data_IF_736609303054
#
_entry.id   IF_736609303054
#
_cell.length_a   1.000
_cell.length_b   1.000
_cell.length_c   1.000
_cell.angle_alpha   90.00
_cell.angle_beta   90.00
_cell.angle_gamma   90.00
#
_symmetry.space_group_name_H-M   'P 1'
#
loop_
_entity.id
_entity.type
_entity.pdbx_description
1 polymer ?
#
# COMPACT_ATOMS: atom_id res chain seq x y z
N UNK A 1 -12.36 -25.08 7.78
CA UNK A 1 -12.44 -24.47 6.38
C UNK A 1 -11.42 -25.18 5.75
N UNK A 2 -11.66 -25.64 4.26
CA UNK A 2 -11.47 -26.67 3.66
C UNK A 2 -10.09 -25.51 2.99
N UNK A 3 -8.86 -25.96 2.82
CA UNK A 3 -7.82 -24.79 2.21
C UNK A 3 -8.15 -24.28 0.95
N UNK A 4 -8.49 -23.29 1.05
CA UNK A 4 -8.98 -22.38 -0.08
C UNK A 4 -7.65 -21.90 -1.09
N UNK A 5 -7.13 -22.39 -1.35
CA UNK A 5 -5.72 -22.27 -2.20
C UNK A 5 -5.76 -21.01 -3.14
N UNK A 6 -6.67 -20.96 -3.73
CA UNK A 6 -7.14 -19.61 -4.65
C UNK A 6 -6.74 -18.25 -4.52
N UNK A 7 -6.51 -17.67 -4.78
CA UNK A 7 -6.54 -15.94 -4.79
C UNK A 7 -8.23 -15.26 -4.49
N UNK A 8 -8.48 -15.64 -6.06
CA UNK A 8 -9.68 -14.98 -6.22
C UNK A 8 -11.10 -15.77 -5.21
N UNK A 9 -10.92 -16.88 -4.90
CA UNK A 9 -11.40 -17.48 -3.80
C UNK A 9 -11.68 -17.21 -2.37
N UNK A 10 -10.17 -17.16 -2.15
CA UNK A 10 -9.79 -16.63 -0.98
C UNK A 10 -10.48 -15.18 -0.45
N UNK A 11 -10.39 -14.53 -1.49
CA UNK A 11 -10.84 -12.59 -1.48
C UNK A 11 -12.52 -12.79 -1.46
N UNK A 12 -12.82 -13.94 -1.73
CA UNK A 12 -14.50 -14.19 -1.58
C UNK A 12 -14.89 -14.67 -0.28
N UNK A 13 -14.11 -15.75 -0.20
CA UNK A 13 -14.31 -16.49 1.20
C UNK A 13 -13.69 -16.30 2.43
N UNK A 14 -12.65 -15.47 2.98
CA UNK A 14 -12.12 -15.89 4.07
C UNK A 14 -12.30 -14.66 4.46
N UNK A 15 -12.88 -15.11 6.12
CA UNK A 15 -13.45 -14.06 6.98
C UNK A 15 -15.03 -14.28 6.27
N UNK A 16 -15.46 -14.31 5.78
CA UNK A 16 -17.05 -14.11 5.06
C UNK A 16 -17.63 -15.19 5.09
N UNK A 17 -18.08 -15.77 5.80
CA UNK A 17 -18.99 -17.33 6.53
C UNK A 17 -20.10 -16.08 6.43
N UNK A 18 -20.86 -17.20 5.55
CA UNK A 18 -22.73 -17.01 5.34
C UNK A 18 -23.23 -16.52 7.28
N UNK A 19 -23.83 -15.76 7.34
CA UNK A 19 -24.52 -15.32 8.70
C UNK A 19 -25.38 -16.78 9.44
N UNK A 20 -24.76 -16.73 10.37
CA UNK A 20 -25.22 -18.17 11.14
C UNK A 20 -26.48 -18.18 11.88
N UNK A 21 -27.06 -17.04 11.88
CA UNK A 21 -28.46 -16.33 12.39
C UNK A 21 -29.44 -16.68 11.39
N UNK A 22 -29.07 -15.63 10.16
CA UNK A 22 -30.17 -15.94 9.46
C UNK A 22 -29.87 -16.19 7.47
N UNK A 23 -28.60 -16.79 7.77
CA UNK A 23 -27.71 -17.19 6.13
C UNK A 23 -27.42 -16.58 5.46
N UNK A 24 -27.35 -14.72 5.86
CA UNK A 24 -27.09 -13.43 4.38
C UNK A 24 -25.87 -14.07 4.31
N UNK A 25 -25.63 -14.28 2.75
CA UNK A 25 -24.33 -14.01 2.15
C UNK A 25 -23.23 -13.40 2.36
N UNK A 26 -23.81 -12.60 2.63
CA UNK A 26 -22.62 -11.16 3.02
C UNK A 26 -22.65 -10.72 4.49
N UNK A 27 -21.48 -11.09 4.90
CA UNK A 27 -21.19 -10.48 6.55
C UNK A 27 -22.15 -9.27 6.76
N UNK A 28 -22.82 -9.42 8.19
CA UNK A 28 -23.29 -8.50 8.09
C UNK A 28 -22.55 -7.10 8.86
N UNK A 29 -22.61 -5.55 9.01
CA UNK A 29 -22.44 -4.82 9.04
C UNK A 29 -22.92 -4.42 11.05
N UNK A 30 -22.31 -4.69 11.45
CA UNK A 30 -22.13 -4.57 13.40
C UNK A 30 -21.91 -3.13 13.73
N UNK A 31 -23.01 -2.11 13.64
CA UNK A 31 -22.99 -0.87 13.95
C UNK A 31 -22.90 -0.86 15.48
N UNK A 32 -21.88 -1.68 16.32
CA UNK A 32 -22.47 -1.03 17.52
C UNK A 32 -20.62 -0.71 18.30
N UNK A 33 -20.89 -0.20 19.64
CA UNK A 33 -19.50 0.44 20.17
C UNK A 33 -19.43 -0.97 21.33
N UNK A 34 -20.53 -1.72 21.93
CA UNK A 34 -20.00 -2.66 22.93
C UNK A 34 -21.47 -4.01 22.91
N UNK A 35 -20.94 -5.17 23.33
CA UNK A 35 -22.15 -6.33 23.65
C UNK A 35 -21.92 -6.57 25.00
N UNK A 36 -23.56 -7.36 24.87
CA UNK A 36 -23.98 -8.23 26.10
C UNK A 36 -22.79 -9.47 26.44
N UNK A 37 -22.69 -9.58 27.50
CA UNK A 37 -21.71 -10.33 28.33
C UNK A 37 -23.24 -11.45 28.70
N UNK A 38 -22.25 -12.39 29.00
CA UNK A 38 -23.04 -13.82 29.56
C UNK A 38 -22.29 -13.72 31.07
N UNK A 39 -22.85 -12.84 31.78
CA UNK A 39 -22.17 -13.09 33.25
C UNK A 39 -20.92 -12.26 33.33
N UNK A 40 -20.42 -11.64 33.98
CA UNK A 40 -18.74 -10.46 34.44
C UNK A 40 -18.02 -11.62 33.70
N UNK A 41 -17.52 -10.90 33.11
CA UNK A 41 -16.46 -11.42 31.96
C UNK A 41 -16.56 -12.27 31.31
N UNK A 42 -17.85 -13.23 31.17
CA UNK A 42 -18.21 -14.34 30.47
C UNK A 42 -18.68 -13.51 28.66
N UNK A 43 -17.49 -13.38 27.80
CA UNK A 43 -18.20 -12.72 26.37
C UNK A 43 -18.57 -13.24 25.56
N UNK A 44 -19.53 -12.93 25.07
CA UNK A 44 -20.11 -13.06 23.75
C UNK A 44 -19.58 -13.71 22.20
N UNK A 45 -19.30 -14.93 22.08
CA UNK A 45 -18.07 -14.95 20.74
C UNK A 45 -17.37 -14.44 21.04
N UNK A 46 -16.39 -13.80 21.95
CA UNK A 46 -15.50 -13.03 22.08
C UNK A 46 -15.38 -11.46 22.18
N UNK A 47 -16.36 -11.06 22.09
CA UNK A 47 -16.65 -9.56 21.81
C UNK A 47 -17.08 -8.79 23.28
N UNK A 48 -16.71 -7.66 23.56
CA UNK A 48 -17.13 -7.11 24.68
C UNK A 48 -17.36 -5.50 23.97
N UNK A 49 -16.14 -4.91 23.34
CA UNK A 49 -15.96 -3.86 23.15
C UNK A 49 -15.65 -3.48 21.51
N UNK A 50 -16.48 -2.55 20.64
CA UNK A 50 -15.76 -2.41 18.97
C UNK A 50 -14.69 -2.13 19.20
N UNK A 51 -13.52 -1.07 19.38
CA UNK A 51 -12.08 -0.84 19.96
C UNK A 51 -11.50 -2.01 19.90
N UNK A 52 -11.48 -2.95 20.67
CA UNK A 52 -10.95 -3.95 21.00
C UNK A 52 -11.07 -4.89 20.19
N UNK A 53 -12.67 -5.56 19.59
CA UNK A 53 -12.98 -6.49 18.73
C UNK A 53 -14.19 -6.28 18.13
N UNK A 54 -14.40 -6.22 16.86
CA UNK A 54 -15.77 -6.16 15.81
C UNK A 54 -16.08 -6.89 14.58
N UNK A 55 -17.04 -7.56 14.75
CA UNK A 55 -17.10 -8.93 13.76
C UNK A 55 -16.64 -8.59 12.33
N UNK A 56 -17.17 -7.61 12.11
CA UNK A 56 -16.63 -6.71 10.88
C UNK A 56 -16.01 -6.52 10.48
N UNK A 57 -14.92 -6.16 11.49
CA UNK A 57 -13.54 -6.11 11.35
C UNK A 57 -12.96 -7.18 11.21
N UNK A 58 -13.25 -7.75 11.94
CA UNK A 58 -12.49 -9.05 12.33
C UNK A 58 -12.48 -10.04 10.93
N UNK A 59 -13.97 -9.81 10.01
CA UNK A 59 -13.75 -10.53 8.78
C UNK A 59 -12.72 -9.78 7.72
N UNK A 60 -12.74 -8.92 8.15
CA UNK A 60 -11.65 -8.12 7.68
C UNK A 60 -10.42 -8.41 7.32
N UNK A 61 -10.24 -8.36 8.54
CA UNK A 61 -8.75 -8.81 9.09
C UNK A 61 -8.31 -10.05 8.86
N UNK A 62 -9.10 -11.32 8.97
CA UNK A 62 -8.96 -12.56 8.41
C UNK A 62 -8.71 -12.67 7.04
N UNK A 63 -9.69 -11.88 6.05
CA UNK A 63 -9.43 -11.84 4.61
C UNK A 63 -8.20 -11.42 4.37
N UNK A 64 -7.43 -9.68 4.85
CA UNK A 64 -6.42 -9.38 4.61
C UNK A 64 -4.82 -10.32 4.61
N UNK A 65 -5.48 -11.28 5.81
CA UNK A 65 -4.29 -11.88 6.43
C UNK A 65 -4.22 -13.01 5.57
N UNK A 66 -5.20 -13.36 5.20
CA UNK A 66 -5.67 -14.95 4.41
C UNK A 66 -4.73 -14.19 2.61
N UNK A 67 -4.93 -13.23 2.15
CA UNK A 67 -5.10 -12.73 0.75
C UNK A 67 -3.16 -12.67 1.18
N UNK A 68 -2.51 -12.02 2.04
CA UNK A 68 -0.94 -11.74 2.04
C UNK A 68 -0.37 -13.14 2.60
N UNK A 69 -1.08 -14.34 2.67
CA UNK A 69 -0.31 -15.60 3.17
C UNK A 69 0.16 -15.72 4.69
N UNK A 70 0.01 -14.70 5.54
CA UNK A 70 0.12 -14.18 6.65
C UNK A 70 -1.04 -14.62 7.55
N UNK A 71 -0.39 -14.93 8.92
CA UNK A 71 -1.43 -15.42 10.28
C UNK A 71 -2.24 -14.90 10.98
N UNK A 72 -1.89 -13.17 10.67
CA UNK A 72 -2.73 -12.29 11.51
C UNK A 72 -2.43 -11.31 10.53
N UNK A 73 -4.19 -10.65 10.79
CA UNK A 73 -4.27 -9.54 9.99
C UNK A 73 -4.99 -8.50 10.97
N UNK A 74 -4.50 -7.19 10.90
CA UNK A 74 -4.92 -5.73 11.85
C UNK A 74 -5.42 -4.24 10.69
N UNK A 75 -6.87 -4.45 10.98
CA UNK A 75 -7.08 -3.04 10.38
C UNK A 75 -6.98 -1.84 11.17
N UNK A 76 -7.11 -0.24 10.13
CA UNK A 76 -6.22 0.83 10.70
C UNK A 76 -7.62 1.77 10.14
N UNK A 77 -7.81 2.89 11.07
CA UNK A 77 -8.62 4.19 10.09
C UNK A 77 -7.98 4.69 9.10
N UNK A 78 -6.46 4.32 9.03
CA UNK A 78 -5.54 5.23 7.43
C UNK A 78 -4.47 4.28 7.67
N UNK A 79 -3.71 3.89 6.31
CA UNK A 79 -2.57 3.61 6.12
C UNK A 79 -1.18 4.22 7.28
N UNK A 80 -1.41 5.69 7.53
CA UNK A 80 -0.62 6.35 8.56
C UNK A 80 -0.91 5.79 9.99
N UNK A 81 -2.08 5.34 9.85
CA UNK A 81 -2.42 4.84 11.62
C UNK A 81 -1.53 3.52 11.78
N UNK A 82 -1.63 2.71 10.81
CA UNK A 82 -0.78 1.21 10.66
C UNK A 82 0.46 1.53 10.88
N UNK A 83 1.23 2.46 10.24
CA UNK A 83 2.19 3.01 10.23
C UNK A 83 2.43 3.19 11.81
N UNK A 84 2.04 4.06 12.26
CA UNK A 84 2.63 4.58 13.13
C UNK A 84 2.06 3.82 14.67
N UNK A 85 1.21 3.06 14.56
CA UNK A 85 1.41 1.98 15.60
C UNK A 85 2.01 0.82 15.47
N UNK A 86 2.35 0.69 13.90
CA UNK A 86 3.54 -0.41 14.48
C UNK A 86 4.83 0.46 14.57
N UNK A 87 5.08 1.39 14.39
CA UNK A 87 6.67 2.07 14.74
C UNK A 87 6.54 2.31 16.68
N UNK A 88 5.55 2.58 16.73
CA UNK A 88 5.35 2.59 17.93
C UNK A 88 5.00 1.40 19.13
N UNK A 89 4.88 -0.08 18.30
CA UNK A 89 5.24 -1.55 18.73
C UNK A 89 6.76 -1.94 18.49
N UNK A 90 7.14 -1.88 17.47
CA UNK A 90 8.71 -2.19 17.63
C UNK A 90 9.75 -0.96 17.76
N UNK A 91 9.40 0.01 18.09
CA UNK A 91 10.47 1.21 18.33
C UNK A 91 10.54 2.03 19.94
N UNK A 92 11.96 2.50 20.06
CA UNK A 92 11.56 2.90 21.54
C UNK A 92 12.37 4.06 21.04
N UNK A 93 12.61 5.55 21.98
CA UNK A 93 13.66 6.28 21.91
C UNK A 93 14.95 5.83 22.13
N UNK A 94 15.76 5.94 20.50
CA UNK A 94 17.02 5.34 19.97
C UNK A 94 16.78 4.97 19.17
N UNK A 95 15.94 3.94 18.66
CA UNK A 95 15.60 2.87 17.27
C UNK A 95 15.93 3.70 16.21
N UNK A 96 16.83 3.02 15.62
CA UNK A 96 17.28 3.59 14.59
C UNK A 96 16.51 2.71 13.38
N UNK A 97 16.01 2.94 12.02
CA UNK A 97 15.05 2.97 10.99
C UNK A 97 15.93 3.34 9.33
N UNK A 98 16.44 2.11 8.61
CA UNK A 98 16.50 2.87 7.28
C UNK A 98 15.10 2.24 6.53
N UNK A 99 14.82 3.69 5.37
CA UNK A 99 13.70 4.55 5.02
C UNK A 99 14.02 4.44 3.34
N UNK A 100 13.29 4.17 2.56
CA UNK A 100 13.65 4.45 1.19
C UNK A 100 13.55 6.24 0.55
N UNK A 101 14.67 6.39 0.44
CA UNK A 101 15.13 7.91 0.01
C UNK A 101 14.08 8.44 -1.36
N UNK A 102 12.94 7.60 -1.79
CA UNK A 102 11.78 8.41 -2.52
C UNK A 102 10.52 7.84 -1.51
N UNK A 103 10.49 7.52 -0.22
CA UNK A 103 9.23 6.60 0.43
C UNK A 103 7.71 7.56 0.20
N UNK A 104 6.48 7.47 0.28
CA UNK A 104 5.56 8.20 0.40
C UNK A 104 5.90 9.19 1.54
N UNK A 105 5.07 10.22 1.09
CA UNK A 105 5.28 12.06 1.51
C UNK A 105 4.88 11.56 3.00
N UNK A 106 3.66 11.02 3.28
CA UNK A 106 3.25 10.58 4.69
C UNK A 106 3.94 10.16 5.88
N UNK A 107 4.56 8.77 5.04
CA UNK A 107 5.26 7.98 5.80
C UNK A 107 7.09 8.94 6.36
N UNK A 108 7.42 9.64 5.18
CA UNK A 108 8.77 10.02 5.83
C UNK A 108 8.46 11.43 6.01
N UNK A 109 7.24 12.20 6.32
CA UNK A 109 6.84 12.61 7.73
C UNK A 109 6.70 12.49 8.63
N UNK A 110 5.65 11.27 8.76
CA UNK A 110 5.49 10.59 9.77
C UNK A 110 6.97 10.25 10.48
N UNK A 111 7.99 9.97 10.15
CA UNK A 111 9.10 9.54 10.84
C UNK A 111 10.00 10.52 10.85
N UNK A 112 10.22 11.72 10.08
CA UNK A 112 11.02 12.66 10.70
C UNK A 112 10.61 13.78 11.27
N UNK A 113 9.20 14.22 11.23
CA UNK A 113 8.99 15.05 12.10
C UNK A 113 7.87 14.59 13.28
N UNK A 114 7.21 13.36 12.95
CA UNK A 114 6.44 12.81 14.42
C UNK A 114 7.62 11.83 15.03
N UNK A 115 7.81 10.77 15.06
CA UNK A 115 8.75 10.05 15.26
C UNK A 115 9.65 10.43 15.84
N UNK A 116 10.59 11.03 15.40
CA UNK A 116 12.29 12.10 15.47
C UNK A 116 11.88 12.60 16.74
N UNK A 117 10.50 13.28 17.04
CA UNK A 117 10.75 14.31 18.77
C UNK A 117 10.57 13.26 19.67
N UNK A 118 10.17 11.78 19.42
CA UNK A 118 10.65 10.56 20.29
C UNK A 118 11.27 9.71 20.57
N UNK A 119 13.03 10.52 19.49
CA UNK A 119 13.85 10.06 19.58
C UNK A 119 13.88 8.95 18.67
N UNK A 120 13.44 8.39 17.71
CA UNK A 120 13.70 7.80 16.41
C UNK A 120 14.51 8.16 15.64
N UNK A 121 15.69 7.64 15.42
CA UNK A 121 16.65 7.78 14.49
C UNK A 121 16.48 7.48 13.21
N UNK A 122 16.74 7.93 12.23
CA UNK A 122 15.91 7.28 10.37
C UNK A 122 17.00 7.43 9.49
N UNK A 123 17.52 6.98 8.51
CA UNK A 123 18.31 7.17 7.52
C UNK A 123 17.49 6.94 6.23
N UNK A 124 17.52 7.68 5.34
CA UNK A 124 16.94 7.65 4.23
C UNK A 124 18.16 7.15 3.17
N UNK A 125 17.94 6.16 2.46
CA UNK A 125 19.09 5.40 1.53
C UNK A 125 18.06 5.11 0.24
N UNK A 126 18.42 4.35 -1.02
CA UNK A 126 18.38 4.22 -2.34
C UNK A 126 17.88 2.26 -1.91
N UNK A 127 16.87 2.08 -1.75
CA UNK A 127 16.66 0.77 -1.76
C UNK A 127 16.85 -0.21 -2.94
N UNK A 128 17.02 0.03 -4.41
CA UNK A 128 17.60 -0.30 -5.51
C UNK A 128 19.47 -0.84 -5.59
N UNK A 129 19.89 0.16 -4.43
CA UNK A 129 21.44 -0.56 -4.27
C UNK A 129 21.62 -0.93 -3.13
N UNK A 130 21.74 -2.53 -3.01
CA UNK A 130 22.01 -3.30 -2.09
C UNK A 130 23.05 -2.62 -1.33
N UNK A 131 24.13 -2.58 -1.89
CA UNK A 131 25.22 -2.08 -1.09
C UNK A 131 25.12 -0.89 -0.17
N UNK A 132 24.26 0.40 -0.81
CA UNK A 132 24.02 1.40 -0.45
C UNK A 132 22.83 0.64 1.47
N UNK A 133 22.30 -0.13 0.89
CA UNK A 133 21.39 -1.00 1.88
C UNK A 133 22.20 -1.18 3.08
N UNK A 134 23.43 -2.03 2.62
CA UNK A 134 24.07 -2.77 3.95
C UNK A 134 25.06 -1.58 4.63
N UNK A 135 25.24 -0.80 3.85
CA UNK A 135 26.30 0.34 4.45
C UNK A 135 25.26 1.01 5.35
N UNK A 136 23.82 1.30 5.32
CA UNK A 136 22.76 2.10 6.43
C UNK A 136 22.48 1.36 7.19
N UNK A 137 22.31 -0.17 7.56
CA UNK A 137 22.36 -1.02 8.54
C UNK A 137 23.39 -0.89 9.70
N UNK A 138 22.64 -0.89 10.61
CA UNK A 138 23.44 -0.73 11.91
C UNK A 138 23.75 -1.87 12.63
N UNK A 139 24.26 -3.01 12.56
CA UNK A 139 23.97 -4.32 12.98
C UNK A 139 24.18 -4.71 14.67
N UNK A 140 22.87 -5.00 14.94
CA UNK A 140 22.82 -5.20 16.53
C UNK A 140 21.64 -3.95 17.18
N UNK A 141 21.66 -2.49 15.97
CA UNK A 141 21.03 -1.44 16.23
C UNK A 141 19.87 -1.09 15.27
N UNK A 142 19.80 -1.42 14.71
CA UNK A 142 19.04 -0.99 13.84
C UNK A 142 17.55 -2.19 14.15
N UNK A 143 16.79 -1.90 13.79
CA UNK A 143 15.37 -2.13 14.40
C UNK A 143 14.72 -2.45 13.31
N UNK A 144 14.54 -1.85 12.51
CA UNK A 144 14.15 -2.39 10.98
C UNK A 144 14.33 -1.90 9.29
N UNK A 145 14.26 -2.47 8.77
CA UNK A 145 13.95 -1.79 7.11
C UNK A 145 12.77 -2.15 6.46
N UNK A 146 12.73 -0.47 6.41
CA UNK A 146 11.64 -0.54 5.78
C UNK A 146 11.31 0.29 4.42
N UNK A 147 10.70 -0.78 3.63
CA UNK A 147 10.87 -1.10 2.11
C UNK A 147 9.13 -0.46 1.61
N UNK A 148 9.40 0.06 0.62
CA UNK A 148 7.94 0.42 -0.52
C UNK A 148 8.51 0.29 -1.76
N UNK A 149 7.41 -0.68 -2.54
CA UNK A 149 8.14 -1.06 -4.01
C UNK A 149 6.86 -1.65 -4.66
N UNK A 150 6.70 -1.22 -5.82
CA UNK A 150 7.25 -0.06 -6.42
C UNK A 150 7.14 1.35 -5.60
N UNK A 151 8.24 1.89 -5.96
CA UNK A 151 7.97 2.94 -4.83
C UNK A 151 6.87 4.79 -5.63
N UNK A 152 6.52 5.19 -5.03
CA UNK A 152 5.54 6.62 -5.58
C UNK A 152 6.38 7.74 -5.33
N UNK A 153 6.75 8.35 -6.34
CA UNK A 153 6.28 8.28 -7.87
C UNK A 153 7.26 7.63 -8.95
N UNK A 154 8.15 7.39 -8.72
CA UNK A 154 9.13 6.67 -9.67
C UNK A 154 9.10 5.53 -9.92
N UNK A 155 7.96 4.83 -8.85
CA UNK A 155 7.91 3.04 -9.09
C UNK A 155 9.47 2.37 -9.54
N UNK A 156 10.23 2.76 -8.74
CA UNK A 156 11.05 1.94 -8.21
C UNK A 156 11.24 1.13 -7.69
N UNK A 157 11.84 -0.55 -8.08
CA UNK A 157 11.53 -1.80 -8.09
C UNK A 157 13.22 -2.12 -6.73
N UNK A 158 12.51 -2.51 -5.49
CA UNK A 158 14.27 -2.85 -4.45
C UNK A 158 13.73 -4.54 -4.15
N UNK A 159 15.01 -4.78 -4.32
CA UNK A 159 14.76 -6.48 -4.02
C UNK A 159 14.61 -7.26 -2.74
N UNK A 160 13.21 -7.14 -2.32
CA UNK A 160 12.64 -7.69 -0.68
C UNK A 160 13.67 -8.71 -0.51
N UNK A 161 13.89 -9.59 -0.94
CA UNK A 161 15.02 -11.21 -0.92
C UNK A 161 15.84 -10.94 -0.31
N UNK A 162 16.30 -10.07 -1.23
CA UNK A 162 18.12 -9.90 -1.32
C UNK A 162 18.25 -8.55 -0.03
N UNK A 163 17.27 -7.75 0.54
CA UNK A 163 16.98 -6.89 2.00
C UNK A 163 16.92 -7.72 2.72
N UNK A 164 16.08 -8.42 2.79
CA UNK A 164 15.41 -9.22 3.76
C UNK A 164 16.65 -10.24 4.58
N UNK A 165 17.79 -10.53 3.39
CA UNK A 165 18.82 -11.63 3.82
C UNK A 165 19.88 -10.68 4.35
N UNK A 166 19.62 -9.30 4.30
CA UNK A 166 21.07 -8.13 4.88
C UNK A 166 20.28 -7.96 6.45
N UNK A 167 19.01 -7.68 6.13
CA UNK A 167 18.51 -7.19 7.00
C UNK A 167 18.45 -7.89 8.62
N UNK A 168 18.00 -9.37 8.15
CA UNK A 168 18.12 -10.32 9.24
C UNK A 168 19.45 -10.50 9.85
N UNK A 169 20.46 -10.70 9.17
CA UNK A 169 21.83 -11.45 9.17
C UNK A 169 22.26 -10.15 10.28
N UNK A 170 22.04 -8.73 10.31
CA UNK A 170 22.09 -7.77 10.88
C UNK A 170 21.29 -7.87 12.14
N UNK A 171 20.31 -8.90 12.76
CA UNK A 171 19.21 -8.77 13.72
C UNK A 171 17.97 -7.63 13.46
N UNK A 172 18.09 -6.97 12.10
CA UNK A 172 16.64 -6.33 11.75
C UNK A 172 15.63 -6.65 10.97
N UNK A 173 14.36 -5.95 11.51
CA UNK A 173 12.85 -6.57 10.81
C UNK A 173 13.17 -6.15 9.53
N UNK A 174 12.14 -6.44 8.37
CA UNK A 174 11.74 -6.05 7.55
C UNK A 174 10.59 -5.71 6.95
N UNK A 175 10.19 -4.50 6.68
CA UNK A 175 8.73 -4.07 6.83
C UNK A 175 8.62 -3.44 5.29
N UNK A 176 7.39 -4.12 4.71
CA UNK A 176 7.25 -3.70 3.08
C UNK A 176 5.24 -3.08 2.98
N UNK A 177 5.93 -2.26 2.65
CA UNK A 177 4.62 -1.24 2.09
C UNK A 177 4.25 -1.89 0.71
N UNK A 178 3.23 -2.61 1.00
CA UNK A 178 2.56 -3.77 -0.66
C UNK A 178 1.31 -2.89 -1.07
N UNK A 179 1.19 -0.98 -0.74
CA UNK A 179 -0.08 -0.64 -1.30
C UNK A 179 -0.43 -0.69 -2.62
N UNK A 180 0.81 -0.15 -3.07
CA UNK A 180 0.82 -0.35 -4.99
C UNK A 180 1.05 -1.68 -5.61
N UNK A 181 1.36 -2.79 -5.20
CA UNK A 181 1.62 -4.21 -5.63
C UNK A 181 -0.07 -4.92 -5.64
N UNK A 182 -0.11 -4.85 -4.48
CA UNK A 182 -1.36 -5.40 -3.47
C UNK A 182 -0.98 -6.70 -3.38
N UNK A 183 -1.96 -7.28 -2.50
CA UNK A 183 -1.83 -8.92 -2.63
C UNK A 183 -1.84 -9.59 -3.63
N UNK A 184 -2.62 -9.12 -4.81
CA UNK A 184 -2.33 -9.47 -6.01
C UNK A 184 -1.22 -9.96 -6.39
N UNK A 185 -0.64 -9.07 -6.53
CA UNK A 185 0.34 -8.82 -7.34
C UNK A 185 1.87 -9.12 -6.85
N UNK A 186 2.31 -8.96 -5.65
CA UNK A 186 3.38 -9.41 -4.89
C UNK A 186 2.89 -10.23 -3.43
N UNK A 187 3.56 -10.81 -3.01
CA UNK A 187 3.53 -11.39 -1.32
C UNK A 187 4.62 -11.38 -0.79
N UNK A 188 4.96 -10.18 -0.03
CA UNK A 188 6.22 -9.80 0.62
C UNK A 188 6.60 -11.24 1.69
N UNK A 189 5.81 -11.01 2.69
CA UNK A 189 6.33 -12.60 3.28
C UNK A 189 6.77 -13.53 2.54
N UNK A 190 5.95 -14.41 1.37
CA UNK A 190 6.91 -15.04 1.07
C UNK A 190 8.46 -15.07 0.45
N UNK A 191 8.75 -13.29 0.30
CA UNK A 191 10.34 -12.95 0.27
C UNK A 191 10.97 -12.53 1.24
N UNK A 192 10.28 -13.09 2.43
CA UNK A 192 11.19 -12.73 3.66
C UNK A 192 10.76 -11.36 4.98
N UNK A 193 9.70 -10.70 3.92
CA UNK A 193 9.17 -10.25 5.15
C UNK A 193 8.43 -9.98 5.96
N UNK A 194 8.39 -9.44 7.15
CA UNK A 194 7.85 -10.12 8.49
C UNK A 194 6.60 -9.30 8.82
N UNK A 195 6.89 -8.09 8.46
CA UNK A 195 5.58 -7.01 7.93
C UNK A 195 4.80 -6.70 7.10
N UNK A 196 4.01 -6.31 6.78
CA UNK A 196 3.17 -6.05 5.75
C UNK A 196 2.46 -4.81 6.03
N UNK A 197 2.61 -3.52 5.59
CA UNK A 197 1.85 -2.37 5.53
C UNK A 197 0.91 -1.94 4.34
N UNK A 198 -0.13 -1.73 4.57
CA UNK A 198 -1.43 -1.29 3.43
C UNK A 198 -1.77 0.12 4.07
N UNK A 199 -2.18 1.10 2.74
CA UNK A 199 -2.99 1.97 3.07
C UNK A 199 -4.41 1.00 1.94
N UNK A 200 -5.29 0.70 2.86
CA UNK A 200 -6.48 0.01 2.21
C UNK A 200 -6.94 1.08 1.70
N UNK A 201 -7.13 2.34 1.55
CA UNK A 201 -7.70 3.54 1.17
C UNK A 201 -7.57 3.27 -0.53
N UNK A 202 -6.22 2.09 -1.02
CA UNK A 202 -5.77 2.37 -2.37
C UNK A 202 -6.76 1.23 -3.11
N UNK A 203 -5.82 0.25 -4.21
CA UNK A 203 -6.56 -1.00 -4.83
C UNK A 203 -7.58 -1.84 -4.26
N UNK A 204 -7.22 -1.78 -2.41
CA UNK A 204 -7.24 -2.97 -1.79
C UNK A 204 -9.28 -2.32 -1.77
N UNK A 205 -9.80 -1.09 -1.18
CA UNK A 205 -10.96 -0.51 -1.25
C UNK A 205 -11.19 -0.24 -2.40
N UNK A 206 -10.35 0.08 -3.63
CA UNK A 206 -10.59 0.57 -5.07
C UNK A 206 -11.56 1.24 -5.67
N UNK A 207 -12.69 2.30 -4.53
CA UNK A 207 -13.69 2.90 -5.21
C UNK A 207 -13.69 4.22 -5.16
N UNK A 208 -12.36 4.99 -4.56
CA UNK A 208 -12.58 5.72 -3.85
C UNK A 208 -13.39 6.22 -2.60
N UNK A 209 -13.77 5.77 -1.89
CA UNK A 209 -14.98 5.89 -1.06
C UNK A 209 -14.86 5.48 -0.09
N UNK A 210 -13.31 5.14 0.85
CA UNK A 210 -12.86 4.28 2.05
C UNK A 210 -11.22 4.81 1.82
N UNK A 211 -11.35 5.79 3.47
CA UNK A 211 -9.82 5.75 3.79
C UNK A 211 -9.75 4.55 5.09
N UNK A 212 -9.06 3.67 4.87
CA UNK A 212 -8.39 2.92 5.73
C UNK A 212 -6.88 2.27 5.43
N UNK A 213 -6.26 1.49 6.72
CA UNK A 213 -4.84 0.67 6.69
C UNK A 213 -4.71 -1.08 7.13
N UNK A 214 -3.77 -0.96 6.77
CA UNK A 214 -3.90 -2.53 7.58
C UNK A 214 -2.45 -2.63 8.23
N UNK A 215 -2.07 -4.01 8.89
CA UNK A 215 -0.78 -4.46 9.25
C UNK A 215 -1.05 -6.15 9.12
N UNK A 216 -0.34 -6.86 8.23
CA UNK A 216 0.14 -8.15 8.22
C UNK A 216 0.78 -8.91 8.72
N UNK A 217 1.53 -9.99 9.24
CA UNK A 217 2.77 -10.46 9.81
C UNK A 217 1.88 -12.24 10.19
N UNK A 218 3.09 -13.26 10.07
CA UNK A 218 2.50 -14.81 10.39
C UNK A 218 3.50 -14.94 12.34
N UNK A 219 4.82 -13.81 12.73
CA UNK A 219 4.91 -13.93 13.76
C UNK A 219 4.39 -13.57 14.53
N UNK A 220 4.08 -14.52 15.99
CA UNK A 220 3.13 -14.79 16.67
C UNK A 220 3.78 -13.33 18.08
N UNK A 221 5.35 -13.46 18.31
CA UNK A 221 5.39 -12.36 18.80
C UNK A 221 5.16 -11.04 18.58
N UNK A 222 4.91 -10.51 17.79
CA UNK A 222 4.55 -9.19 16.70
C UNK A 222 3.25 -9.30 16.96
N UNK A 223 2.51 -9.91 16.90
CA UNK A 223 1.34 -9.96 16.91
C UNK A 223 0.67 -9.78 17.82
N UNK A 224 1.02 -10.06 19.38
CA UNK A 224 0.35 -9.51 20.27
C UNK A 224 0.43 -8.13 20.69
N UNK A 225 1.47 -7.82 20.93
CA UNK A 225 1.79 -6.40 20.86
C UNK A 225 1.41 -5.40 20.05
N UNK A 226 1.58 -5.53 18.95
CA UNK A 226 0.03 -5.00 17.39
C UNK A 226 -0.86 -4.73 18.22
N UNK A 227 -1.66 -5.76 18.50
CA UNK A 227 -2.76 -6.07 18.70
C UNK A 227 -3.40 -4.82 20.20
N UNK A 228 -2.23 -5.31 20.92
CA UNK A 228 -2.28 -4.41 22.11
C UNK A 228 -2.43 -2.79 21.78
N UNK A 229 -1.41 -1.94 20.78
CA UNK A 229 -1.36 -1.03 20.63
C UNK A 229 -2.36 -0.68 19.58
N UNK A 230 -3.08 -1.18 18.71
CA UNK A 230 -3.91 -1.12 18.12
C UNK A 230 -5.22 -0.54 19.06
N UNK A 231 -5.49 -1.55 19.87
CA UNK A 231 -6.52 -1.48 20.72
C UNK A 231 -6.29 0.03 21.82
N UNK A 232 -5.00 0.02 22.39
CA UNK A 232 -4.57 1.27 23.36
C UNK A 232 -4.89 2.29 22.48
N UNK A 233 -4.17 2.23 21.60
CA UNK A 233 -4.11 4.02 20.91
C UNK A 233 -5.61 4.31 20.13
N UNK A 234 -6.28 3.07 20.18
CA UNK A 234 -7.43 3.16 19.17
C UNK A 234 -7.69 3.58 17.88
N UNK A 235 -6.89 3.41 16.96
CA UNK A 235 -7.01 3.94 15.71
C UNK A 235 -7.77 2.79 14.63
N UNK A 236 -8.55 2.50 15.28
CA UNK A 236 -9.33 1.17 14.61
C UNK A 236 -9.89 2.07 12.91
N UNK A 237 -10.63 1.23 12.26
CA UNK A 237 -11.80 1.85 11.52
C UNK A 237 -12.86 1.26 11.69
N UNK A 238 -13.98 2.49 11.07
CA UNK A 238 -15.39 1.96 11.52
C UNK A 238 -15.92 0.61 10.83
N UNK A 239 -17.11 0.09 11.60
CA UNK A 239 -17.25 -0.82 10.99
C UNK A 239 -18.01 -1.26 9.40
N UNK A 240 -18.58 0.47 8.77
CA UNK A 240 -18.94 0.42 7.37
C UNK A 240 -18.02 0.25 6.57
N UNK A 241 -16.71 1.31 7.08
CA UNK A 241 -15.57 1.34 6.25
C UNK A 241 -14.65 -0.27 6.30
N UNK A 242 -14.72 -1.06 6.90
CA UNK A 242 -14.27 -2.64 7.25
C UNK A 242 -15.14 -3.02 5.97
N UNK A 243 -16.41 -2.95 6.02
CA UNK A 243 -17.39 -3.68 4.92
C UNK A 243 -17.17 -3.23 3.75
N UNK A 244 -16.62 -1.44 3.12
CA UNK A 244 -16.67 -1.05 2.05
C UNK A 244 -15.05 -1.54 1.51
N UNK A 245 -14.02 -1.98 2.49
CA UNK A 245 -12.83 -2.64 1.92
C UNK A 245 -13.11 -4.03 1.82
N UNK A 246 -13.45 -4.62 2.57
CA UNK A 246 -14.15 -6.51 2.24
C UNK A 246 -14.72 -6.51 0.88
N UNK A 247 -15.59 -5.18 0.54
CA UNK A 247 -16.37 -5.85 -0.62
C UNK A 247 -15.46 -4.82 -1.44
N UNK A 248 -14.50 -4.43 -1.93
CA UNK A 248 -13.62 -4.32 -2.28
C UNK A 248 -12.24 -5.46 -3.06
N UNK A 249 -12.24 -6.03 -1.80
CA UNK A 249 -11.21 -6.86 -1.96
C UNK A 249 -11.50 -8.08 -2.87
N UNK A 250 -13.15 -8.44 -2.58
CA UNK A 250 -14.02 -9.31 -3.38
C UNK A 250 -13.73 -9.28 -5.04
N UNK A 251 -13.51 -7.83 -5.27
CA UNK A 251 -12.89 -7.76 -7.14
C UNK A 251 -11.81 -7.63 -6.82
N UNK A 252 -10.28 -7.42 -5.87
CA UNK A 252 -9.29 -7.49 -6.26
C UNK A 252 -8.62 -7.79 -7.77
N UNK A 253 -8.68 -9.18 -7.34
CA UNK A 253 -8.08 -9.59 -8.84
C UNK A 253 -8.39 -9.23 -10.06
N UNK A 254 -9.51 -9.07 -10.63
CA UNK A 254 -10.61 -8.74 -11.78
C UNK A 254 -9.92 -7.16 -11.87
N UNK A 255 -10.27 -6.46 -11.05
CA UNK A 255 -9.50 -5.01 -11.09
C UNK A 255 -8.17 -4.78 -11.33
N UNK A 256 -7.37 -5.90 -10.80
CA UNK A 256 -5.92 -5.31 -10.76
C UNK A 256 -5.55 -6.17 -12.68
N UNK A 257 -6.38 -7.06 -12.52
CA UNK A 257 -6.04 -7.28 -13.81
C UNK A 257 -6.40 -6.10 -15.13
N UNK A 258 -7.56 -5.73 -14.93
CA UNK A 258 -8.18 -4.72 -15.84
C UNK A 258 -6.81 -3.40 -15.47
N UNK A 259 -6.39 -3.15 -14.42
CA UNK A 259 -5.43 -2.11 -14.19
C UNK A 259 -4.14 -2.22 -14.93
N UNK A 260 -3.82 -3.42 -14.89
CA UNK A 260 -2.92 -3.62 -15.72
C UNK A 260 -2.36 -3.80 -16.89
N UNK A 261 -3.33 -4.55 -17.63
CA UNK A 261 -3.79 -3.90 -19.07
C UNK A 261 -3.95 -2.69 -19.70
N UNK A 262 -4.60 -1.84 -19.10
CA UNK A 262 -4.90 -0.45 -19.15
C UNK A 262 -3.41 0.41 -19.29
N UNK A 263 -2.51 -0.19 -18.22
CA UNK A 263 -1.45 0.47 -17.62
C UNK A 263 -0.48 0.03 -18.71
N UNK A 264 -0.14 -1.35 -18.90
CA UNK A 264 0.96 -1.88 -20.32
C UNK A 264 0.38 -1.22 -21.67
N UNK A 265 -0.52 -0.52 -21.88
CA UNK A 265 -1.68 0.19 -23.41
C UNK A 265 -0.89 1.12 -23.21
N UNK A 266 -1.26 1.84 -22.35
CA UNK A 266 -0.81 3.68 -21.78
C UNK A 266 0.51 3.69 -21.46
N UNK A 267 1.52 2.55 -21.39
CA UNK A 267 2.74 2.77 -21.09
C UNK A 267 3.58 2.72 -22.79
N UNK A 268 2.89 1.73 -23.16
CA UNK A 268 3.27 1.80 -24.81
C UNK A 268 2.61 2.85 -25.49
N UNK A 269 1.85 3.26 -25.56
CA UNK A 269 1.41 4.78 -26.33
C UNK A 269 2.70 5.67 -25.70
N UNK A 270 2.58 6.12 -24.50
CA UNK A 270 3.98 7.23 -24.00
C UNK A 270 4.92 7.15 -23.99
N UNK A 271 5.30 6.32 -24.18
CA UNK A 271 7.18 5.77 -25.30
C UNK A 271 7.00 6.51 -26.66
N UNK A 272 5.96 5.94 -27.31
CA UNK A 272 6.04 6.42 -28.67
C UNK A 272 5.42 8.16 -28.68
N UNK A 273 5.34 8.81 -27.71
CA UNK A 273 5.03 10.07 -27.81
C UNK A 273 6.01 11.06 -27.73
N UNK A 274 5.85 12.40 -29.03
CA UNK A 274 6.63 13.33 -29.06
C UNK A 274 6.85 13.99 -27.75
N UNK A 275 5.84 14.29 -26.96
CA UNK A 275 6.06 14.97 -25.78
C UNK A 275 5.90 14.62 -24.19
N UNK A 276 6.94 13.34 -24.38
CA UNK A 276 6.89 12.65 -23.11
C UNK A 276 8.42 11.94 -23.45
N UNK A 277 9.67 12.71 -23.04
CA UNK A 277 10.63 12.09 -22.94
C UNK A 277 11.24 10.83 -22.15
N UNK A 278 10.45 10.55 -20.99
CA UNK A 278 10.47 9.28 -19.88
C UNK A 278 9.41 8.83 -19.76
N UNK A 279 9.34 7.64 -19.42
CA UNK A 279 7.95 6.83 -18.98
C UNK A 279 8.60 5.90 -18.01
N UNK A 280 8.14 5.76 -16.54
CA UNK A 280 8.75 5.02 -15.40
C UNK A 280 7.54 4.43 -15.22
N UNK A 281 7.31 2.86 -15.80
CA UNK A 281 6.61 1.54 -15.96
C UNK A 281 7.49 0.50 -15.55
N UNK A 282 7.53 -0.71 -14.49
CA UNK A 282 8.24 -1.39 -14.54
C UNK A 282 7.87 -2.60 -15.68
N UNK A 283 7.10 -2.39 -16.14
CA UNK A 283 6.70 -3.35 -17.62
C UNK A 283 7.68 -3.06 -19.13
N UNK A 284 8.17 -2.20 -18.55
CA UNK A 284 8.92 -1.51 -19.79
C UNK A 284 10.39 -2.48 -19.77
N UNK A 285 10.88 -2.93 -20.65
CA UNK A 285 12.05 -3.31 -20.54
C UNK A 285 13.52 -2.50 -20.28
N UNK A 286 12.68 -1.21 -20.87
CA UNK A 286 14.41 0.21 -20.56
C UNK A 286 14.48 0.48 -18.96
N UNK A 287 12.95 -0.15 -18.45
CA UNK A 287 12.92 0.27 -16.85
C UNK A 287 13.44 -0.52 -15.76
N UNK A 288 14.95 0.29 -15.28
CA UNK A 288 15.99 -0.65 -14.37
C UNK A 288 15.93 -1.47 -13.66
N UNK A 289 14.40 -1.66 -13.15
CA UNK A 289 13.88 -2.57 -12.19
C UNK A 289 12.80 -3.91 -12.77
N UNK A 290 12.89 -3.84 -14.40
CA UNK A 290 12.24 -4.76 -14.84
C UNK A 290 12.21 -6.01 -14.77
N UNK A 291 13.23 -6.45 -14.65
CA UNK A 291 13.63 -8.17 -14.38
C UNK A 291 13.47 -8.86 -13.42
N UNK A 292 14.01 -7.60 -12.07
CA UNK A 292 13.61 -7.60 -10.81
C UNK A 292 12.01 -8.02 -10.63
N UNK A 293 11.36 -7.15 -11.08
CA UNK A 293 9.76 -7.06 -11.29
C UNK A 293 8.96 -7.99 -11.65
N UNK A 294 9.41 -8.82 -13.19
CA UNK A 294 8.66 -9.99 -13.50
C UNK A 294 9.28 -11.38 -12.77
N UNK A 295 10.16 -11.38 -11.51
CA UNK A 295 10.58 -11.96 -10.79
C UNK A 295 9.81 -12.34 -9.35
N UNK A 296 9.78 -10.78 -9.28
CA UNK A 296 8.76 -10.33 -7.89
C UNK A 296 7.04 -10.35 -7.48
N UNK A 297 6.99 -10.05 -9.04
CA UNK A 297 5.79 -9.98 -9.08
C UNK A 297 4.95 -10.79 -10.05
N UNK A 298 3.62 -10.35 -10.26
CA UNK A 298 2.62 -11.07 -10.72
C UNK A 298 2.43 -10.31 -12.50
N UNK A 299 2.57 -9.38 -12.08
CA UNK A 299 2.44 -8.40 -13.35
C UNK A 299 3.13 -6.94 -12.93
N UNK A 300 2.96 -5.99 -13.52
CA UNK A 300 3.79 -4.72 -12.85
C UNK A 300 2.93 -3.55 -12.66
N UNK A 301 1.31 -4.02 -12.71
CA UNK A 301 0.74 -2.61 -12.23
C UNK A 301 -0.13 -1.79 -12.61
N UNK A 302 -0.71 -1.20 -12.22
CA UNK A 302 -1.92 -0.03 -12.17
C UNK A 302 -1.02 1.33 -12.56
N UNK A 303 0.22 1.55 -12.05
CA UNK A 303 1.05 3.16 -12.10
C UNK A 303 1.52 3.27 -13.29
N UNK A 304 1.44 4.32 -13.96
CA UNK A 304 2.29 4.84 -14.81
C UNK A 304 2.58 6.19 -14.54
N UNK A 305 4.04 6.84 -14.06
CA UNK A 305 4.14 8.08 -14.13
C UNK A 305 5.07 8.08 -15.63
N UNK A 306 5.41 9.62 -15.73
CA UNK A 306 6.33 10.41 -16.98
C UNK A 306 6.48 11.28 -16.58
N UNK A 307 7.53 12.06 -17.84
CA UNK A 307 7.81 13.39 -17.95
C UNK A 307 7.22 13.70 -19.21
N UNK A 308 6.88 15.02 -19.05
CA UNK A 308 6.42 15.81 -20.19
C UNK A 308 7.24 17.29 -20.78
N UNK A 309 7.53 17.06 -21.94
CA UNK A 309 8.37 18.09 -22.37
C UNK A 309 7.77 19.67 -22.45
N UNK A 310 9.14 20.55 -21.83
CA UNK A 310 8.74 21.80 -21.73
C UNK A 310 8.69 22.34 -20.45
N UNK A 311 8.57 21.24 -19.37
CA UNK A 311 8.83 21.22 -18.60
C UNK A 311 8.01 21.85 -17.10
N UNK A 312 7.81 21.78 -15.78
CA UNK A 312 6.97 21.96 -15.15
C UNK A 312 5.47 22.56 -15.48
N UNK A 313 5.07 24.22 -16.40
CA UNK A 313 4.14 24.29 -16.63
C UNK A 313 3.41 23.81 -17.98
N UNK A 314 4.44 23.22 -18.79
CA UNK A 314 3.59 22.31 -19.92
C UNK A 314 3.08 20.74 -19.46
N UNK A 315 4.00 20.38 -18.16
CA UNK A 315 3.46 18.96 -17.09
C UNK A 315 1.60 19.73 -16.47
N UNK A 316 1.90 20.71 -15.86
CA UNK A 316 0.75 21.42 -14.98
C UNK A 316 -0.83 21.91 -15.78
N UNK A 317 -0.12 22.20 -17.47
CA UNK A 317 -1.58 22.29 -18.44
C UNK A 317 -1.99 21.41 -19.17
N UNK A 318 -0.80 19.98 -19.48
CA UNK A 318 -1.36 18.69 -19.87
C UNK A 318 -2.23 18.14 -18.60
N UNK A 319 -2.28 18.06 -17.90
CA UNK A 319 -2.89 17.67 -16.47
C UNK A 319 -4.59 18.37 -16.10
N UNK A 320 -4.34 19.41 -16.79
CA UNK A 320 -5.22 20.49 -16.67
C UNK A 320 -6.14 20.13 -17.76
N UNK A 321 -5.76 19.98 -18.76
CA UNK A 321 -6.91 19.43 -20.24
C UNK A 321 -7.42 17.70 -19.98
N UNK A 322 -7.49 17.02 -19.56
CA UNK A 322 -8.00 16.08 -19.31
C UNK A 322 -9.33 16.31 -19.27
N UNK A 323 -9.94 15.40 -19.21
CA UNK A 323 -11.23 15.62 -19.62
C UNK A 323 -11.97 13.83 -19.28
N UNK A 324 -11.51 12.62 -19.14
CA UNK A 324 -11.90 11.76 -18.95
C UNK A 324 -11.16 11.02 -17.82
N UNK A 325 -9.87 11.18 -17.52
CA UNK A 325 -8.66 11.06 -16.79
C UNK A 325 -9.01 12.55 -15.59
N UNK A 326 -9.15 12.28 -14.11
CA UNK A 326 -9.53 12.78 -13.50
C UNK A 326 -8.55 14.04 -12.95
N UNK A 327 -8.08 15.23 -12.90
CA UNK A 327 -6.90 15.45 -11.83
C UNK A 327 -7.63 15.83 -10.36
N UNK A 328 -6.51 14.94 -9.69
CA UNK A 328 -6.87 14.66 -8.01
C UNK A 328 -5.79 13.50 -7.64
N UNK A 329 -5.61 13.67 -6.11
CA UNK A 329 -4.71 13.00 -5.25
C UNK A 329 -5.12 11.52 -5.80
N UNK A 330 -4.33 10.47 -4.38
CA UNK A 330 -4.81 9.12 -4.58
C UNK A 330 -5.06 8.61 -5.76
N UNK A 331 -5.27 7.07 -5.57
CA UNK A 331 -4.35 6.31 -6.66
C UNK A 331 -5.45 4.73 -6.18
N UNK A 332 -5.51 4.10 -7.05
CA UNK A 332 -6.38 2.46 -7.22
C UNK A 332 -7.49 2.64 -7.26
N UNK A 333 -8.12 3.62 -7.57
CA UNK A 333 -9.58 3.47 -8.03
C UNK A 333 -10.01 2.99 -9.13
N UNK A 334 -11.30 2.67 -9.60
CA UNK A 334 -11.76 2.34 -11.06
C UNK A 334 -11.50 3.54 -11.30
N UNK A 335 -11.86 4.67 -10.78
CA UNK A 335 -11.38 5.99 -12.20
C UNK A 335 -9.84 5.81 -12.31
N UNK A 336 -9.65 6.72 -13.50
CA UNK A 336 -8.07 7.22 -13.74
C UNK A 336 -8.02 8.55 -12.94
N UNK A 337 -6.96 8.70 -12.60
CA UNK A 337 -6.46 9.71 -11.71
C UNK A 337 -5.31 9.86 -11.81
N UNK A 338 -4.73 11.37 -12.29
CA UNK A 338 -3.56 12.10 -12.89
C UNK A 338 -3.40 13.28 -11.86
N UNK A 339 -2.06 13.23 -11.89
CA UNK A 339 -1.21 14.40 -10.19
C UNK A 339 0.15 15.07 -11.14
N UNK A 340 0.26 15.70 -10.38
CA UNK A 340 1.94 16.50 -10.34
C UNK A 340 2.53 16.11 -8.99
N UNK A 341 3.08 15.41 -8.62
CA UNK A 341 3.67 15.13 -7.66
C UNK A 341 4.21 16.19 -6.76
N UNK A 342 4.87 16.52 -7.36
CA UNK A 342 6.05 17.65 -6.82
C UNK A 342 4.98 19.05 -6.24
N UNK A 343 3.84 19.35 -6.97
CA UNK A 343 3.32 20.18 -6.42
C UNK A 343 1.71 19.78 -5.71
N UNK A 344 1.41 18.18 -5.36
CA UNK A 344 0.60 17.99 -4.51
C UNK A 344 0.94 16.81 -3.79
N UNK A 345 1.09 15.72 -3.79
CA UNK A 345 1.79 14.79 -2.95
C UNK A 345 3.24 15.17 -2.50
N UNK A 346 3.74 15.41 -2.88
CA UNK A 346 5.74 15.29 -2.88
C UNK A 346 6.21 16.78 -2.58
N UNK A 347 5.19 17.88 -2.46
CA UNK A 347 5.45 19.37 -2.05
C UNK A 347 6.12 19.65 -0.91
N UNK A 348 6.06 18.49 0.09
CA UNK A 348 6.81 18.74 1.52
C UNK A 348 8.12 18.09 1.59
N UNK A 349 8.38 17.80 0.39
CA UNK A 349 9.79 16.96 0.34
C UNK A 349 11.07 17.69 -0.55
N UNK A 350 9.89 19.17 -1.22
CA UNK A 350 11.05 19.69 -2.04
C UNK A 350 11.82 20.36 -1.52
N UNK A 351 12.94 20.10 -2.25
CA UNK A 351 14.56 21.08 -1.55
C UNK A 351 15.07 19.76 -0.75
N UNK A 352 14.58 18.71 -0.81
CA UNK A 352 15.29 17.65 -0.05
C UNK A 352 15.86 16.58 -1.30
N UNK A 353 16.49 15.26 -0.54
CA UNK A 353 17.10 14.55 -1.70
C UNK A 353 15.67 13.98 -1.85
N UNK A 354 14.90 14.10 -1.83
CA UNK A 354 13.19 13.58 -1.98
C UNK A 354 12.99 14.08 -3.13
N UNK A 355 13.25 14.89 -4.01
CA UNK A 355 12.51 16.08 -4.85
C UNK A 355 12.91 15.44 -5.75
N UNK A 356 11.55 15.38 -6.24
CA UNK A 356 10.75 14.57 -7.84
C UNK A 356 11.48 15.69 -8.84
N UNK A 357 11.28 15.22 -10.46
CA UNK A 357 11.26 16.01 -11.27
C UNK A 357 10.30 16.87 -11.56
N UNK A 358 10.46 18.10 -11.84
CA UNK A 358 9.26 19.27 -11.79
C UNK A 358 8.71 19.33 -12.91
N UNK A 359 8.62 18.01 -13.88
CA UNK A 359 8.00 17.89 -15.39
C UNK A 359 7.29 16.47 -15.31
N UNK A 360 7.60 15.96 -13.84
CA UNK A 360 6.84 14.48 -13.60
C UNK A 360 5.27 14.55 -13.54
N UNK A 361 4.88 13.58 -14.24
CA UNK A 361 3.29 13.16 -13.78
C UNK A 361 2.86 11.91 -13.42
N UNK A 362 2.36 11.86 -12.42
CA UNK A 362 2.01 10.55 -11.65
C UNK A 362 0.25 9.96 -12.54
N UNK A 363 0.08 9.01 -12.85
CA UNK A 363 -0.84 8.85 -13.49
C UNK A 363 -1.56 7.28 -12.79
N UNK A 364 -2.36 7.35 -11.78
CA UNK A 364 -3.16 6.29 -11.54
C UNK A 364 -3.54 5.37 -12.33
N UNK A 365 -3.94 4.30 -13.46
CA UNK A 365 -4.59 4.03 -14.63
C UNK A 365 -5.41 3.14 -13.86
N UNK A 366 -6.76 3.64 -14.43
CA UNK A 366 -8.15 3.40 -14.02
C UNK A 366 -8.60 2.00 -14.84
N UNK A 367 -9.94 1.30 -14.57
CA UNK A 367 -10.00 0.14 -15.22
C UNK A 367 -11.45 0.84 -16.83
N UNK A 368 -11.27 1.88 -17.13
CA UNK A 368 -12.26 2.47 -18.54
C UNK A 368 -11.71 1.69 -19.69
N UNK A 369 -12.21 1.73 -20.23
CA UNK A 369 -11.66 1.55 -22.00
C UNK A 369 -10.78 1.91 -21.98
N UNK A 370 -9.36 1.53 -22.53
CA UNK A 370 -7.91 2.17 -22.91
C UNK A 370 -7.72 3.28 -23.74
N UNK A 371 -8.83 3.10 -25.01
CA UNK A 371 -8.96 3.71 -25.75
C UNK A 371 -9.29 4.97 -25.56
N UNK A 372 -10.28 5.40 -24.68
CA UNK A 372 -10.88 6.34 -24.05
C UNK A 372 -9.38 6.87 -23.70
N UNK A 373 -8.98 6.31 -22.78
CA UNK A 373 -7.68 7.31 -21.55
C UNK A 373 -6.56 7.82 -22.59
N UNK A 374 -6.06 7.09 -24.01
CA UNK A 374 -5.13 7.24 -24.42
C UNK A 374 -5.52 8.22 -25.36
N UNK A 375 -6.98 8.40 -25.93
CA UNK A 375 -7.28 9.91 -26.41
C UNK A 375 -7.74 11.01 -25.88
N UNK A 376 -7.41 11.23 -23.99
CA UNK A 376 -7.94 12.16 -23.78
C UNK A 376 -5.96 12.56 -23.58
N UNK A 377 -5.54 11.61 -23.15
CA UNK A 377 -4.15 11.82 -23.00
C UNK A 377 -3.61 12.66 -24.70
N UNK A 378 -3.51 12.17 -25.47
CA UNK A 378 -3.79 12.61 -26.81
C UNK A 378 -3.68 14.36 -26.97
N UNK A 379 -5.11 14.30 -26.95
CA UNK A 379 -5.44 15.85 -26.88
C UNK A 379 -5.05 16.74 -25.58
N UNK A 380 -4.58 16.13 -24.53
CA UNK A 380 -4.35 16.66 -23.25
C UNK A 380 -2.56 16.88 -23.03
N UNK A 381 -1.97 16.47 -24.57
CA UNK A 381 -0.31 16.58 -24.55
C UNK A 381 -0.29 17.56 -25.76
N UNK A 382 -1.11 17.21 -26.72
CA UNK A 382 -1.38 18.11 -28.21
C UNK A 382 -0.71 19.64 -27.92
#
# INVERSE_FOLDING_TARGET
MTDLQGFSTRAIHAGQEPDSAVGAVVPPIYATSTFIQDGVGGLRGGYEYARSANPTRTALEECLASLEGGKYGLAFASGLAAEDTLLRTIGAPGSHFVVPGDAYGGTFRLFTRVHARWGIDTIATHLTDLAAVEKAIRPGDTTAVWIETPTNPLLAIADIEAIAEIAHAAGALVVVDNTFATPYLQQPLALGADIIVHSTTKYCGGHSDVIGGALVTSDDELAEPLRFHQNAIGGVPGPFDCWLVLRGLRTLAVRMERHCDNAERIADYLVGHSRVPEVFFPGLQSHPGHDLAKRQMRRYGGMVSFRVAGGEQAALDAISRTKVIILGESLGGVESLIEHPGRMTHASVAGTALEVPDDLVRFSVGIEDAEDLIADLEQALS
#
